data_IF_912868888592
#
_entry.id   IF_912868888592
#
_cell.length_a   1.000
_cell.length_b   1.000
_cell.length_c   1.000
_cell.angle_alpha   90.00
_cell.angle_beta   90.00
_cell.angle_gamma   90.00
#
_symmetry.space_group_name_H-M   'P 1'
#
loop_
_entity.id
_entity.type
_entity.pdbx_description
1 polymer ?
#
# COMPACT_ATOMS: atom_id res chain seq x y z
N UNK A 1 3.13 20.64 1.72
CA UNK A 1 4.69 19.82 1.82
C UNK A 1 4.11 18.93 0.34
N UNK A 2 5.12 18.24 -0.08
CA UNK A 2 5.05 17.25 -1.35
C UNK A 2 5.14 15.91 -0.23
N UNK A 3 4.08 15.01 -0.70
CA UNK A 3 3.46 14.04 -0.27
C UNK A 3 3.97 12.48 -1.13
N UNK A 4 4.82 12.14 -0.60
CA UNK A 4 5.02 10.83 -1.87
C UNK A 4 3.78 9.56 -0.83
N UNK A 5 3.11 9.56 -1.79
CA UNK A 5 2.27 7.94 -1.06
C UNK A 5 2.39 6.42 -2.26
N UNK A 6 2.69 5.94 -1.53
CA UNK A 6 2.89 4.10 -1.63
C UNK A 6 1.99 3.25 -2.01
N UNK A 7 1.61 3.18 -2.86
CA UNK A 7 0.64 2.26 -3.19
C UNK A 7 1.39 0.95 -3.39
N UNK A 8 0.72 -0.21 -2.54
CA UNK A 8 1.18 -1.77 -2.64
C UNK A 8 0.19 -2.29 -3.66
N UNK A 9 0.84 -2.96 -4.56
CA UNK A 9 -0.06 -3.86 -4.93
C UNK A 9 -0.40 -5.27 -4.18
N UNK A 10 -1.64 -5.74 -5.03
CA UNK A 10 -2.40 -7.49 -4.50
C UNK A 10 -2.33 -8.12 -4.99
N UNK A 11 -2.26 -9.49 -4.39
CA UNK A 11 -2.02 -10.55 -5.71
C UNK A 11 -3.36 -11.10 -6.14
N UNK A 12 -4.18 -10.50 -5.86
CA UNK A 12 -5.84 -10.80 -5.87
C UNK A 12 -6.40 -10.32 -7.84
N UNK A 13 -6.82 -11.46 -8.32
CA UNK A 13 -7.24 -11.13 -9.57
C UNK A 13 -8.93 -10.43 -10.04
N UNK A 14 -8.66 -9.45 -8.81
CA UNK A 14 -10.39 -8.79 -9.37
C UNK A 14 -9.96 -7.30 -9.32
N UNK A 15 -8.76 -6.74 -9.55
CA UNK A 15 -8.67 -4.77 -9.43
C UNK A 15 -9.65 -4.39 -8.69
N UNK A 16 -10.58 -4.61 -8.16
CA UNK A 16 -11.24 -4.08 -6.92
C UNK A 16 -10.01 -2.94 -5.95
N UNK A 17 -9.22 -4.27 -5.95
CA UNK A 17 -8.28 -3.57 -4.75
C UNK A 17 -7.49 -2.54 -4.98
N UNK A 18 -7.50 -2.74 -6.28
CA UNK A 18 -6.10 -1.90 -7.18
C UNK A 18 -6.99 -0.28 -7.33
N UNK A 19 -8.44 -0.25 -7.91
CA UNK A 19 -8.93 1.00 -7.99
C UNK A 19 -9.12 1.48 -6.59
N UNK A 20 -9.39 0.82 -5.25
CA UNK A 20 -9.69 1.33 -3.48
C UNK A 20 -8.21 1.81 -3.53
N UNK A 21 -7.52 1.39 -3.48
CA UNK A 21 -6.28 1.77 -3.04
C UNK A 21 -5.85 3.36 -4.08
N UNK A 22 -6.03 2.89 -5.22
CA UNK A 22 -5.85 4.76 -6.13
C UNK A 22 -6.57 5.45 -6.15
N UNK A 23 -8.29 5.09 -5.39
CA UNK A 23 -9.16 6.29 -5.04
C UNK A 23 -8.32 6.90 -3.66
N UNK A 24 -8.26 6.36 -2.46
CA UNK A 24 -7.33 6.47 -1.38
C UNK A 24 -6.64 7.17 -1.74
N UNK A 25 -4.95 6.76 -2.41
CA UNK A 25 -4.08 7.98 -3.03
C UNK A 25 -4.55 9.14 -3.68
N UNK A 26 -5.70 8.92 -4.43
CA UNK A 26 -5.85 10.11 -5.31
C UNK A 26 -6.53 11.25 -4.37
N UNK A 27 -6.95 10.37 -3.51
CA UNK A 27 -7.94 11.39 -2.28
C UNK A 27 -7.01 12.25 -1.74
N UNK A 28 -5.82 10.92 -1.52
CA UNK A 28 -4.94 11.90 -0.44
C UNK A 28 -4.02 12.90 -1.43
N UNK A 29 -3.61 12.93 -2.47
CA UNK A 29 -2.33 13.20 -3.23
C UNK A 29 -3.41 14.53 -3.75
N UNK A 30 -4.86 14.60 -3.70
CA UNK A 30 -5.58 16.33 -3.80
C UNK A 30 -5.71 16.76 -2.91
N UNK A 31 -5.73 16.24 -1.36
CA UNK A 31 -5.73 17.03 0.00
C UNK A 31 -4.78 17.75 0.22
N UNK A 32 -3.51 17.18 -0.44
CA UNK A 32 -2.15 17.88 -0.22
C UNK A 32 -1.52 18.57 -1.25
N UNK A 33 -2.54 19.00 -2.43
CA UNK A 33 -2.00 20.03 -3.38
C UNK A 33 -1.38 19.35 -4.30
N UNK A 34 -1.15 17.82 -4.25
CA UNK A 34 0.27 17.25 -4.99
C UNK A 34 0.86 16.65 -4.73
N UNK A 35 1.51 15.87 -5.34
CA UNK A 35 2.99 15.09 -5.09
C UNK A 35 3.25 13.86 -5.94
N UNK A 36 4.24 12.87 -5.06
CA UNK A 36 4.50 11.42 -5.94
C UNK A 36 3.49 10.62 -5.40
N UNK A 37 3.65 9.61 -6.65
CA UNK A 37 2.79 8.18 -6.29
C UNK A 37 3.92 6.93 -6.59
N UNK A 38 4.53 6.34 -5.68
CA UNK A 38 5.36 5.13 -5.51
C UNK A 38 4.14 3.82 -5.94
N UNK A 39 4.51 2.87 -6.95
CA UNK A 39 3.61 1.91 -7.42
C UNK A 39 4.07 0.85 -7.29
N UNK A 40 4.52 -0.28 -6.08
CA UNK A 40 4.87 -1.34 -6.06
C UNK A 40 3.99 -2.74 -6.25
N UNK A 41 4.77 -3.58 -7.04
CA UNK A 41 4.03 -4.91 -6.87
C UNK A 41 4.59 -5.57 -7.94
N UNK A 42 4.30 -6.82 -7.91
CA UNK A 42 4.69 -7.58 -9.46
C UNK A 42 3.88 -8.11 -10.45
N UNK A 43 4.01 -8.40 -11.65
CA UNK A 43 3.21 -9.07 -12.53
C UNK A 43 2.51 -8.22 -13.23
N UNK A 44 2.74 -7.22 -13.55
CA UNK A 44 1.94 -6.59 -13.58
C UNK A 44 0.75 -5.73 -12.79
N UNK A 45 1.45 -5.71 -11.34
CA UNK A 45 0.81 -4.83 -10.63
C UNK A 45 0.92 -3.90 -10.66
N UNK A 46 1.72 -3.13 -10.29
CA UNK A 46 2.45 -1.65 -10.41
C UNK A 46 1.79 -1.36 -11.89
N UNK A 47 2.19 -1.75 -12.93
CA UNK A 47 1.68 -0.86 -14.04
C UNK A 47 0.02 -0.87 -14.33
N UNK A 48 -0.50 -1.70 -13.56
CA UNK A 48 -2.25 -1.62 -13.44
C UNK A 48 -2.35 -0.65 -12.62
N UNK A 49 -1.46 -0.27 -11.60
CA UNK A 49 -2.05 0.38 -10.45
C UNK A 49 -1.58 2.21 -11.45
N UNK A 50 -0.80 2.10 -11.95
CA UNK A 50 -0.04 3.15 -12.70
C UNK A 50 -1.40 3.35 -14.04
N UNK A 51 -1.87 2.72 -14.61
CA UNK A 51 -3.54 3.06 -15.67
C UNK A 51 -4.33 3.32 -14.71
N UNK A 52 -4.56 3.63 -13.51
CA UNK A 52 -5.14 4.19 -12.73
C UNK A 52 -5.03 5.39 -11.96
N UNK A 53 -3.71 5.66 -12.05
CA UNK A 53 -3.38 6.95 -11.47
C UNK A 53 -4.04 8.27 -12.37
N UNK A 54 -3.98 9.34 -11.42
CA UNK A 54 -4.32 10.43 -11.87
C UNK A 54 -3.52 10.90 -13.23
N UNK A 55 -3.67 11.88 -14.14
CA UNK A 55 -2.90 12.31 -14.96
C UNK A 55 -1.71 12.83 -14.83
N UNK A 56 -2.10 13.82 -13.59
CA UNK A 56 -1.02 14.49 -13.09
C UNK A 56 -0.23 14.44 -11.68
N UNK A 57 -0.30 13.24 -11.72
CA UNK A 57 0.61 12.06 -10.53
C UNK A 57 2.24 12.62 -11.25
N UNK A 58 2.88 12.51 -10.56
CA UNK A 58 3.98 12.15 -10.61
C UNK A 58 4.46 10.67 -10.56
N UNK A 59 4.79 9.50 -10.65
CA UNK A 59 4.96 8.09 -10.76
C UNK A 59 6.06 7.58 -10.46
N UNK A 60 6.51 6.98 -10.15
CA UNK A 60 7.69 5.73 -9.60
C UNK A 60 7.11 4.74 -9.86
N UNK A 61 7.73 3.62 -10.53
CA UNK A 61 7.03 2.15 -10.62
C UNK A 61 8.76 0.87 -10.00
N UNK A 62 7.87 0.23 -8.92
CA UNK A 62 8.52 -1.09 -8.46
C UNK A 62 7.40 -1.99 -8.75
N UNK A 63 8.19 -3.02 -9.76
CA UNK A 63 6.87 -3.97 -10.87
C UNK A 63 8.27 -5.21 -10.25
N UNK A 64 8.92 -5.28 -9.27
CA UNK A 64 9.93 -6.69 -8.49
C UNK A 64 9.28 -7.22 -7.18
N UNK A 65 8.22 -6.75 -6.09
CA UNK A 65 8.13 -6.83 -5.62
C UNK A 65 6.90 -8.08 -5.11
N UNK A 66 6.78 -8.88 -4.25
CA UNK A 66 6.19 -10.33 -4.55
C UNK A 66 5.33 -10.27 -3.28
N UNK A 67 5.43 -9.73 -2.42
CA UNK A 67 4.71 -9.69 -1.34
C UNK A 67 4.94 -7.84 -0.14
N UNK A 68 4.05 -7.80 0.58
CA UNK A 68 3.48 -6.44 1.36
C UNK A 68 5.19 -6.25 1.99
N UNK A 69 5.97 -7.26 2.21
CA UNK A 69 7.59 -7.14 3.06
C UNK A 69 7.96 -6.81 1.85
N UNK A 70 8.29 -6.80 0.95
CA UNK A 70 9.00 -7.08 -0.35
C UNK A 70 8.46 -5.25 -1.25
N UNK A 71 7.29 -5.24 -1.09
CA UNK A 71 6.73 -4.18 -1.46
C UNK A 71 7.06 -2.35 -0.47
N UNK A 72 7.20 -2.56 0.58
CA UNK A 72 8.39 -1.89 1.36
C UNK A 72 9.69 -1.53 1.41
N UNK A 73 10.32 -3.06 1.17
CA UNK A 73 11.35 -3.07 1.22
C UNK A 73 11.91 -2.66 -0.34
N UNK A 74 11.21 -2.86 -1.44
CA UNK A 74 12.35 -2.85 -2.67
C UNK A 74 11.60 -1.08 -2.92
N UNK A 75 10.70 -0.56 -2.39
CA UNK A 75 9.86 0.86 -2.56
C UNK A 75 11.02 1.92 -1.70
N UNK A 76 12.05 0.94 -0.96
CA UNK A 76 12.48 2.44 -0.24
C UNK A 76 13.67 3.22 -1.03
N UNK A 77 14.59 2.61 -1.91
CA UNK A 77 14.90 3.67 -3.24
C UNK A 77 14.67 4.92 -3.28
N UNK A 78 13.24 4.20 -4.12
CA UNK A 78 11.94 5.50 -4.54
C UNK A 78 11.44 6.46 -3.27
N UNK A 79 11.45 6.25 -2.30
CA UNK A 79 10.84 6.72 -0.88
C UNK A 79 11.92 7.54 -0.30
N UNK A 80 13.44 7.42 -0.93
CA UNK A 80 14.50 8.74 -0.21
C UNK A 80 14.28 9.98 -0.74
N UNK A 81 14.14 10.70 0.66
CA UNK A 81 14.12 12.43 0.74
C UNK A 81 12.79 12.62 0.81
N UNK A 82 11.65 11.85 1.21
CA UNK A 82 10.33 11.78 1.59
C UNK A 82 10.59 12.41 2.73
N UNK A 83 9.76 14.04 2.66
CA UNK A 83 8.90 14.52 3.59
C UNK A 83 8.03 14.19 4.68
N UNK A 84 6.63 13.40 3.97
CA UNK A 84 5.36 12.62 4.49
C UNK A 84 5.22 11.07 3.59
N UNK A 85 5.19 10.72 4.32
CA UNK A 85 4.77 9.31 3.84
C UNK A 85 3.61 8.78 3.82
N UNK A 86 2.54 8.55 2.96
CA UNK A 86 1.49 7.29 3.06
C UNK A 86 1.45 6.50 2.09
N UNK A 87 1.02 5.39 3.55
CA UNK A 87 0.64 3.62 2.76
C UNK A 87 -0.35 3.56 2.05
N UNK A 88 -1.07 4.35 1.35
CA UNK A 88 -2.64 3.55 0.31
C UNK A 88 -2.83 2.04 0.27
N UNK A 89 -3.38 1.84 1.49
CA UNK A 89 -4.26 0.24 1.95
C UNK A 89 -4.59 0.28 3.06
N UNK A 90 -5.62 -0.91 3.05
CA UNK A 90 -6.63 -1.02 3.90
C UNK A 90 -6.01 -0.51 6.00
N UNK A 91 -6.66 -0.46 6.95
CA UNK A 91 -5.91 -0.04 8.27
C UNK A 91 -5.06 -1.36 8.50
N UNK A 92 -5.50 -2.66 8.48
CA UNK A 92 -4.61 -3.48 8.68
C UNK A 92 -3.01 -3.57 8.49
N UNK A 93 -3.61 -3.91 6.91
CA UNK A 93 -2.21 -3.94 6.37
C UNK A 93 -1.33 -2.79 6.24
N UNK A 94 -1.58 -1.55 6.24
CA UNK A 94 -0.86 -0.36 6.43
C UNK A 94 -0.41 -0.63 8.11
N UNK A 95 -0.82 -1.19 9.26
CA UNK A 95 0.08 -1.32 10.55
C UNK A 95 0.94 -2.13 10.19
N UNK A 96 0.58 -3.31 9.51
CA UNK A 96 1.94 -3.96 8.92
C UNK A 96 2.91 -3.50 8.63
N UNK A 97 2.83 -2.67 7.59
CA UNK A 97 3.44 -2.28 6.36
C UNK A 97 4.68 -1.16 7.09
N UNK A 98 3.83 -0.22 8.04
CA UNK A 98 4.56 0.52 8.78
C UNK A 98 5.46 -0.13 10.12
N UNK A 99 4.83 -1.58 10.39
CA UNK A 99 5.92 -2.39 11.64
C UNK A 99 7.20 -2.97 10.40
N UNK A 100 6.74 -2.90 9.25
CA UNK A 100 7.95 -3.90 8.51
C UNK A 100 8.75 -2.25 8.02
N UNK A 101 8.63 -1.02 7.58
CA UNK A 101 8.73 0.06 7.92
C UNK A 101 9.69 0.37 8.78
N UNK A 102 9.67 0.20 10.05
CA UNK A 102 10.02 0.52 11.07
C UNK A 102 11.32 0.09 11.27
N UNK A 103 11.39 -1.57 11.06
CA UNK A 103 12.44 -2.56 10.91
C UNK A 103 13.37 -2.26 9.84
N UNK A 104 13.49 -2.05 9.09
CA UNK A 104 13.79 -1.32 7.78
C UNK A 104 14.19 0.16 7.76
N UNK A 105 14.05 0.92 7.67
CA UNK A 105 14.30 2.29 8.23
C UNK A 105 13.33 3.16 9.25
N UNK A 106 13.66 2.86 10.61
CA UNK A 106 12.87 3.64 11.67
C UNK A 106 12.90 5.36 11.31
N UNK A 107 13.31 6.06 10.67
CA UNK A 107 13.64 7.32 9.78
C UNK A 107 12.48 7.69 9.48
N UNK A 108 12.31 6.44 8.36
CA UNK A 108 11.23 7.05 7.43
C UNK A 108 10.37 6.70 8.10
N UNK A 109 9.72 5.81 9.38
CA UNK A 109 8.57 4.78 9.58
C UNK A 109 8.35 6.23 10.70
N UNK A 110 8.87 7.09 10.87
CA UNK A 110 9.03 8.37 11.81
C UNK A 110 7.64 9.51 10.68
N UNK A 111 7.81 9.23 9.70
CA UNK A 111 7.19 10.28 8.73
C UNK A 111 5.86 9.88 7.81
N UNK A 112 5.68 8.39 8.41
CA UNK A 112 4.35 7.82 8.12
C UNK A 112 3.02 8.65 8.29
N UNK A 113 2.60 9.11 7.95
CA UNK A 113 1.20 10.16 8.30
C UNK A 113 0.17 9.45 7.27
N UNK A 114 -1.29 9.23 8.10
CA UNK A 114 -2.64 8.76 7.78
C UNK A 114 -3.17 9.46 6.78
N UNK A 115 -3.73 7.80 5.67
CA UNK A 115 -4.51 8.17 4.64
C UNK A 115 -5.50 8.92 4.54
N UNK A 116 -6.44 9.59 3.71
CA UNK A 116 -7.45 10.45 4.00
C UNK A 116 -8.52 9.03 3.19
N UNK A 117 -9.23 8.18 3.80
CA UNK A 117 -10.09 6.76 3.33
C UNK A 117 -11.25 7.47 2.81
N UNK A 118 -11.68 8.58 3.22
CA UNK A 118 -12.86 9.02 2.72
C UNK A 118 -13.75 8.69 3.86
N UNK A 119 -15.31 9.41 4.31
CA UNK A 119 -16.02 9.33 5.46
C UNK A 119 -16.67 7.83 4.62
N UNK A 120 -16.87 6.88 3.47
CA UNK A 120 -17.58 6.26 2.89
C UNK A 120 -17.09 5.04 2.76
N UNK A 121 -15.98 4.77 2.62
CA UNK A 121 -14.69 3.98 2.16
C UNK A 121 -14.26 3.02 2.27
N UNK A 122 -13.94 3.13 3.91
CA UNK A 122 -12.84 1.99 4.50
C UNK A 122 -13.83 0.93 5.18
N UNK A 123 -14.85 1.09 5.40
CA UNK A 123 -15.41 -0.02 6.35
C UNK A 123 -15.35 -1.49 5.70
N UNK A 124 -15.47 -1.58 4.36
CA UNK A 124 -16.05 -2.98 3.84
C UNK A 124 -14.78 -3.40 3.17
N UNK A 125 -13.68 -2.90 3.17
CA UNK A 125 -12.29 -3.54 2.82
C UNK A 125 -11.66 -3.98 4.58
N UNK A 126 -11.87 -2.88 5.87
CA UNK A 126 -11.61 -3.41 6.68
C UNK A 126 -12.07 -4.70 7.27
N UNK A 127 -13.56 -4.82 6.47
CA UNK A 127 -14.35 -6.00 6.55
C UNK A 127 -13.31 -7.41 5.87
N UNK A 128 -13.33 -6.90 4.57
CA UNK A 128 -12.60 -8.30 4.10
C UNK A 128 -11.18 -8.04 4.67
N UNK A 129 -10.60 -7.44 4.42
CA UNK A 129 -8.98 -8.16 5.20
C UNK A 129 -9.04 -8.38 6.22
N UNK A 130 -10.09 -8.42 7.37
CA UNK A 130 -10.27 -9.09 8.66
C UNK A 130 -10.34 -10.51 8.16
N UNK A 131 -11.15 -11.11 7.44
CA UNK A 131 -11.63 -12.29 6.85
C UNK A 131 -10.47 -12.92 6.09
N UNK A 132 -9.57 -12.34 5.27
CA UNK A 132 -8.40 -12.98 4.86
C UNK A 132 -7.78 -12.79 5.70
N UNK A 133 -7.28 -12.15 6.56
CA UNK A 133 -6.37 -12.52 8.00
C UNK A 133 -6.63 -13.50 8.37
N UNK A 134 -8.22 -13.65 9.02
CA UNK A 134 -8.22 -14.99 9.84
C UNK A 134 -7.99 -16.35 8.88
N UNK A 135 -8.85 -16.60 7.16
CA UNK A 135 -8.35 -17.45 6.46
C UNK A 135 -6.61 -17.95 6.09
N UNK A 136 -6.18 -17.07 6.52
CA UNK A 136 -4.71 -17.02 6.34
C UNK A 136 -4.12 -18.06 7.30
N UNK A 137 -4.43 -17.06 8.48
CA UNK A 137 -4.43 -17.84 9.85
C UNK A 137 -4.73 -19.37 10.37
N UNK A 138 -5.92 -19.41 9.44
CA UNK A 138 -6.74 -20.48 9.74
C UNK A 138 -5.83 -21.73 9.02
N UNK A 139 -5.68 -21.16 7.72
CA UNK A 139 -4.58 -22.34 6.73
C UNK A 139 -3.54 -22.54 7.18
N UNK A 140 -2.60 -21.56 7.91
CA UNK A 140 -1.37 -21.97 8.51
C UNK A 140 -1.06 -22.69 9.83
N UNK A 141 -2.59 -22.71 10.40
CA UNK A 141 -2.83 -23.39 11.73
C UNK A 141 -3.15 -25.03 11.32
N UNK A 142 -3.70 -24.96 10.21
CA UNK A 142 -4.15 -26.90 9.55
C UNK A 142 -2.89 -27.01 8.88
N UNK A 143 -1.82 -26.44 8.55
CA UNK A 143 -0.46 -26.92 7.83
C UNK A 143 0.35 -27.07 8.63
N UNK A 144 0.41 -26.66 10.13
CA UNK A 144 1.10 -27.06 11.12
C UNK A 144 0.81 -27.63 12.05
N UNK A 145 -0.31 -28.88 11.54
CA UNK A 145 -0.71 -29.75 12.42
C UNK A 145 -0.44 -30.75 11.69
N UNK A 146 0.21 -31.11 10.69
CA UNK A 146 0.77 -31.82 9.80
C UNK A 146 1.78 -32.29 10.02
N UNK A 147 2.37 -31.99 10.83
CA UNK A 147 4.03 -32.27 11.42
C UNK A 147 4.49 -32.93 12.44
#
# INVERSE_FOLDING_TARGET
MPVTILVPGYGGRFGVVERWRMGVASKTLSDHGGGRLVLSGHRGEAERLAALAPPHAEISIESSARSTFENIEKSLPLLAGTAQLVIATDRFHRRRAVRYLRELDPEMAARVVDPDYGWRTGWWMDSAGALYEALVRAQRALLGRQR
#
